data_IF_369718652542
#
_entry.id   IF_369718652542
#
_cell.length_a   1.000
_cell.length_b   1.000
_cell.length_c   1.000
_cell.angle_alpha   90.00
_cell.angle_beta   90.00
_cell.angle_gamma   90.00
#
_symmetry.space_group_name_H-M   'P 1'
#
loop_
_entity.id
_entity.type
_entity.pdbx_description
1 polymer ?
#
# COMPACT_ATOMS: atom_id res chain seq x y z
N UNK A 1 -23.75 -22.68 -0.84
CA UNK A 1 -23.38 -21.60 -0.51
C UNK A 1 -21.93 -21.10 -0.65
N UNK A 2 -21.60 -20.40 -1.22
CA UNK A 2 -19.80 -20.11 -1.49
C UNK A 2 -19.36 -19.27 -0.19
N UNK A 3 -18.78 -20.19 0.21
CA UNK A 3 -18.04 -20.07 1.52
C UNK A 3 -16.34 -19.83 1.30
N UNK A 4 -16.51 -18.51 0.54
CA UNK A 4 -14.97 -17.69 -0.28
C UNK A 4 -14.70 -16.72 1.33
N UNK A 5 -13.36 -17.19 1.57
CA UNK A 5 -12.93 -16.09 2.76
C UNK A 5 -12.37 -15.10 2.10
N UNK A 6 -12.57 -14.19 2.75
CA UNK A 6 -12.16 -12.53 2.05
C UNK A 6 -10.60 -12.58 1.68
N UNK A 7 -9.72 -13.44 1.98
CA UNK A 7 -8.36 -14.09 1.39
C UNK A 7 -8.36 -14.36 0.09
N UNK A 8 -9.53 -15.39 0.09
CA UNK A 8 -10.10 -16.19 -1.39
C UNK A 8 -10.40 -15.06 -2.83
N UNK A 9 -11.46 -14.16 -2.17
CA UNK A 9 -11.61 -13.10 -2.97
C UNK A 9 -10.45 -12.36 -3.03
N UNK A 10 -9.79 -11.46 -2.34
CA UNK A 10 -8.59 -10.84 -2.91
C UNK A 10 -7.47 -11.31 -3.79
N UNK A 11 -7.36 -13.13 -3.85
CA UNK A 11 -6.88 -13.63 -4.30
C UNK A 11 -7.37 -13.71 -6.04
N UNK A 12 -8.67 -14.00 -6.08
CA UNK A 12 -9.93 -13.83 -7.18
C UNK A 12 -9.46 -12.13 -7.87
N UNK A 13 -9.54 -11.46 -7.06
CA UNK A 13 -9.15 -10.57 -7.11
C UNK A 13 -8.04 -9.84 -8.26
N UNK A 14 -7.54 -10.16 -7.90
CA UNK A 14 -5.64 -10.41 -8.09
C UNK A 14 -5.30 -10.99 -9.68
N UNK A 15 -5.64 -12.47 -9.43
CA UNK A 15 -5.84 -13.14 -11.05
C UNK A 15 -6.59 -12.52 -11.85
N UNK A 16 -8.12 -11.96 -11.52
CA UNK A 16 -8.80 -11.21 -12.77
C UNK A 16 -7.90 -9.91 -12.64
N UNK A 17 -7.24 -9.10 -12.31
CA UNK A 17 -6.51 -7.68 -12.43
C UNK A 17 -5.64 -8.03 -13.13
N UNK A 18 -4.42 -9.57 -13.11
CA UNK A 18 -3.65 -10.00 -14.23
C UNK A 18 -4.05 -10.38 -15.37
N UNK A 19 -5.60 -11.11 -15.23
CA UNK A 19 -5.74 -10.73 -16.91
C UNK A 19 -6.30 -9.84 -17.86
N UNK A 20 -6.83 -8.49 -16.64
CA UNK A 20 -7.60 -7.59 -17.45
C UNK A 20 -6.03 -6.74 -17.80
N UNK A 21 -5.11 -6.60 -17.09
CA UNK A 21 -3.96 -5.86 -17.58
C UNK A 21 -3.83 -6.32 -19.19
N UNK A 22 -4.02 -7.81 -19.21
CA UNK A 22 -3.72 -8.18 -20.75
C UNK A 22 -4.34 -7.88 -21.71
N UNK A 23 -5.05 -7.14 -21.35
CA UNK A 23 -6.19 -7.12 -22.38
C UNK A 23 -5.74 -5.54 -23.64
N UNK A 24 -6.58 -5.69 -24.33
CA UNK A 24 -6.02 -4.42 -25.27
C UNK A 24 -6.45 -3.31 -24.55
N UNK A 25 -5.55 -2.07 -24.64
CA UNK A 25 -5.45 -0.70 -23.84
C UNK A 25 -7.02 -0.08 -24.27
N UNK A 26 -8.28 0.31 -23.24
CA UNK A 26 -9.35 0.43 -23.68
C UNK A 26 -8.99 2.19 -23.46
N UNK A 27 -9.26 3.09 -24.54
CA UNK A 27 -8.75 4.57 -24.75
C UNK A 27 -9.97 5.32 -23.77
N UNK A 28 -11.39 5.06 -23.48
CA UNK A 28 -12.65 5.58 -23.16
C UNK A 28 -12.79 5.21 -21.31
N UNK A 29 -12.28 3.70 -21.66
CA UNK A 29 -11.97 3.49 -19.92
C UNK A 29 -10.92 3.83 -18.86
N UNK A 30 -9.64 4.04 -19.87
CA UNK A 30 -8.76 5.06 -18.86
C UNK A 30 -8.99 6.35 -19.18
N UNK A 31 -9.44 6.90 -19.94
CA UNK A 31 -9.90 8.49 -19.87
C UNK A 31 -10.94 9.02 -18.40
N UNK A 32 -11.67 7.34 -18.63
CA UNK A 32 -12.85 8.02 -17.51
C UNK A 32 -11.70 7.83 -15.74
N UNK A 33 -10.90 7.05 -16.09
CA UNK A 33 -10.38 7.12 -14.62
C UNK A 33 -9.36 8.78 -14.17
N UNK A 34 -9.26 9.51 -15.55
CA UNK A 34 -8.64 11.11 -15.10
C UNK A 34 -10.09 11.96 -15.31
N UNK A 35 -10.96 11.94 -15.47
CA UNK A 35 -12.33 12.75 -15.65
C UNK A 35 -12.85 13.02 -14.38
N UNK A 36 -13.05 14.21 -14.56
CA UNK A 36 -13.94 15.27 -13.57
C UNK A 36 -15.34 14.65 -13.39
N UNK A 37 -15.98 14.11 -14.65
CA UNK A 37 -17.40 13.90 -14.76
C UNK A 37 -17.17 12.24 -14.52
N UNK A 38 -16.45 11.30 -13.62
CA UNK A 38 -16.30 10.18 -13.27
C UNK A 38 -16.67 9.51 -12.02
N UNK A 39 -17.15 8.51 -11.72
CA UNK A 39 -16.17 8.19 -9.89
C UNK A 39 -15.32 7.83 -9.69
N UNK A 40 -14.35 8.02 -10.53
CA UNK A 40 -13.20 7.87 -9.76
C UNK A 40 -12.62 9.41 -9.36
N UNK A 41 -11.30 9.29 -8.19
CA UNK A 41 -10.98 10.47 -7.62
C UNK A 41 -9.58 10.39 -8.37
N UNK A 42 -9.62 11.86 -8.69
CA UNK A 42 -8.25 12.44 -9.37
C UNK A 42 -7.44 13.26 -8.15
N UNK A 43 -6.19 12.85 -7.71
CA UNK A 43 -5.54 13.33 -7.25
C UNK A 43 -4.23 13.84 -7.92
N UNK A 44 -3.66 15.41 -7.64
CA UNK A 44 -2.22 15.93 -8.53
C UNK A 44 -1.41 15.71 -6.93
N UNK A 45 -0.69 14.50 -7.19
CA UNK A 45 0.24 14.16 -5.98
C UNK A 45 1.83 15.23 -5.83
N UNK A 46 1.67 16.03 -7.04
CA UNK A 46 3.05 16.65 -7.11
C UNK A 46 3.28 17.34 -9.03
N UNK A 47 4.64 18.26 -8.83
CA UNK A 47 5.13 18.87 -10.25
C UNK A 47 6.40 18.09 -10.63
N UNK A 48 6.49 16.69 -11.46
CA UNK A 48 7.86 16.31 -11.50
C UNK A 48 8.91 17.08 -12.18
N UNK A 49 9.92 17.52 -12.02
CA UNK A 49 11.07 17.82 -12.62
C UNK A 49 11.76 17.16 -14.08
N UNK A 50 11.70 17.56 -14.89
CA UNK A 50 12.31 16.91 -15.97
C UNK A 50 13.30 17.75 -17.27
N UNK A 51 14.30 18.11 -16.58
CA UNK A 51 15.72 19.20 -17.04
C UNK A 51 15.83 18.40 -18.35
N UNK A 52 15.67 17.34 -18.85
CA UNK A 52 16.59 16.58 -19.94
C UNK A 52 15.24 15.90 -21.05
N UNK A 53 14.14 15.96 -20.23
CA UNK A 53 12.94 15.05 -21.30
C UNK A 53 13.29 13.67 -21.38
N UNK A 54 14.14 12.61 -20.88
CA UNK A 54 14.59 11.47 -21.19
C UNK A 54 13.69 11.30 -20.12
N UNK A 55 12.82 10.07 -19.98
CA UNK A 55 12.33 9.38 -19.13
C UNK A 55 12.65 8.18 -18.84
N UNK A 56 12.98 8.11 -17.28
CA UNK A 56 12.92 6.37 -16.45
C UNK A 56 11.84 6.43 -16.15
N UNK A 57 11.45 5.13 -16.21
CA UNK A 57 10.20 4.77 -14.77
C UNK A 57 10.66 3.08 -13.93
N UNK A 58 10.42 3.04 -12.55
CA UNK A 58 11.07 2.24 -12.07
C UNK A 58 10.49 2.25 -10.42
N UNK A 59 10.99 1.49 -9.61
CA UNK A 59 11.09 1.57 -8.02
C UNK A 59 12.09 2.15 -7.86
N UNK A 60 11.24 3.57 -7.26
CA UNK A 60 12.32 4.78 -6.88
C UNK A 60 13.86 4.07 -5.37
N UNK A 61 12.89 2.92 -4.98
CA UNK A 61 14.03 2.78 -3.88
C UNK A 61 14.69 1.42 -4.23
N UNK A 62 14.55 1.07 -4.83
CA UNK A 62 15.16 -0.40 -5.51
C UNK A 62 15.50 -0.61 -6.85
N UNK A 63 15.55 -0.08 -7.93
CA UNK A 63 15.41 -0.37 -9.14
C UNK A 63 15.74 0.72 -10.53
N UNK A 64 15.83 2.15 -10.12
CA UNK A 64 16.59 3.25 -10.48
C UNK A 64 18.00 2.87 -11.37
N UNK A 65 18.50 3.27 -12.46
CA UNK A 65 19.37 3.60 -12.75
C UNK A 65 20.09 1.63 -13.12
N UNK A 66 19.40 0.81 -12.63
CA UNK A 66 19.74 -0.46 -13.21
C UNK A 66 18.79 -1.35 -14.32
N UNK A 67 19.00 -2.37 -14.65
CA UNK A 67 18.33 -3.13 -15.45
C UNK A 67 16.94 -3.45 -15.55
N UNK A 68 16.32 -3.26 -14.04
CA UNK A 68 14.98 -3.23 -13.69
C UNK A 68 14.28 -2.38 -13.49
N UNK A 69 14.89 -1.27 -13.96
CA UNK A 69 14.30 -0.05 -14.58
C UNK A 69 14.06 0.28 -16.07
N UNK A 70 13.39 1.01 -16.75
CA UNK A 70 12.96 1.11 -18.12
C UNK A 70 13.05 2.86 -18.48
N UNK A 71 14.30 3.04 -19.21
CA UNK A 71 14.51 4.16 -20.06
C UNK A 71 13.91 4.48 -21.10
N UNK A 72 13.06 5.03 -21.51
CA UNK A 72 12.11 5.37 -22.21
C UNK A 72 12.99 5.82 -23.80
N UNK A 73 11.94 4.89 -24.70
CA UNK A 73 12.44 5.40 -26.25
C UNK A 73 11.71 6.85 -26.36
N UNK A 74 10.93 7.34 -26.15
CA UNK A 74 10.52 8.94 -26.30
C UNK A 74 10.95 9.69 -25.58
N UNK A 75 10.78 11.30 -25.41
CA UNK A 75 11.13 11.86 -25.22
C UNK A 75 10.42 13.40 -24.89
N UNK A 76 10.24 13.55 -23.66
CA UNK A 76 9.36 14.78 -23.76
C UNK A 76 10.07 16.07 -23.62
N UNK A 77 9.35 17.38 -23.94
CA UNK A 77 9.79 18.80 -23.45
C UNK A 77 10.46 19.09 -22.25
N UNK A 78 12.05 19.95 -21.92
CA UNK A 78 12.29 20.11 -20.96
C UNK A 78 11.20 20.85 -20.01
N UNK A 79 10.40 20.56 -18.65
CA UNK A 79 10.01 21.07 -18.03
C UNK A 79 9.47 20.71 -16.60
N UNK A 80 8.34 21.01 -15.93
CA UNK A 80 7.82 20.67 -15.05
C UNK A 80 6.58 20.11 -15.53
N UNK A 81 6.19 18.82 -14.77
CA UNK A 81 4.92 18.49 -14.93
C UNK A 81 3.73 17.64 -14.52
N UNK A 82 2.60 18.07 -13.84
CA UNK A 82 1.83 17.32 -12.65
C UNK A 82 1.67 16.35 -12.92
N UNK A 83 1.69 15.24 -11.79
CA UNK A 83 1.33 14.10 -11.98
C UNK A 83 0.53 13.68 -11.00
N UNK A 84 -0.33 12.91 -11.53
CA UNK A 84 -1.56 12.54 -10.48
C UNK A 84 -1.92 10.87 -10.52
N UNK A 85 -2.87 10.53 -9.59
CA UNK A 85 -3.67 9.29 -9.55
C UNK A 85 -4.70 9.54 -9.69
N UNK A 86 -5.34 7.92 -10.30
CA UNK A 86 -6.51 7.67 -10.27
C UNK A 86 -7.03 6.86 -9.08
N UNK A 87 -7.63 7.45 -8.34
CA UNK A 87 -8.53 6.52 -7.11
C UNK A 87 -10.08 6.12 -7.23
N UNK A 88 -9.64 4.65 -6.96
CA UNK A 88 -11.58 4.07 -6.11
C UNK A 88 -11.30 3.90 -5.08
N UNK A 89 -12.33 4.20 -4.28
CA UNK A 89 -12.91 3.86 -2.97
C UNK A 89 -13.46 2.64 -2.94
N UNK A 90 -13.00 1.40 -2.35
CA UNK A 90 -14.03 0.12 -2.32
C UNK A 90 -14.43 0.01 -0.71
N UNK A 91 -15.62 -0.64 -0.69
CA UNK A 91 -16.24 -0.76 1.00
C UNK A 91 -15.39 -1.57 1.55
N UNK A 92 -14.97 -2.76 0.83
CA UNK A 92 -14.46 -3.89 1.56
C UNK A 92 -12.16 -3.59 2.02
N UNK A 93 -11.97 -3.59 0.85
CA UNK A 93 -10.44 -2.97 0.29
C UNK A 93 -10.57 -1.73 0.72
N UNK A 94 -11.14 -0.61 0.90
CA UNK A 94 -10.57 0.12 1.12
C UNK A 94 -9.89 1.06 -0.30
N UNK A 95 -9.45 2.63 -0.23
CA UNK A 95 -8.89 2.58 -1.04
C UNK A 95 -7.74 2.41 -1.92
N UNK A 96 -7.80 2.68 -3.33
CA UNK A 96 -6.87 1.75 -4.29
C UNK A 96 -6.58 2.57 -4.93
N UNK A 97 -5.48 2.57 -5.18
CA UNK A 97 -4.82 3.37 -6.38
C UNK A 97 -4.89 2.68 -8.21
N UNK A 98 -5.37 3.00 -8.75
CA UNK A 98 -5.73 2.11 -10.09
C UNK A 98 -4.76 2.59 -10.93
N UNK A 99 -4.60 3.72 -11.15
CA UNK A 99 -3.55 4.30 -12.54
C UNK A 99 -2.75 5.50 -11.73
N UNK A 100 -1.56 5.82 -12.64
CA UNK A 100 -1.03 7.27 -12.37
C UNK A 100 -0.78 7.84 -14.02
N UNK A 101 -0.59 9.09 -13.69
CA UNK A 101 -0.40 9.97 -14.87
C UNK A 101 0.69 11.05 -14.53
N UNK A 102 1.30 10.90 -15.77
CA UNK A 102 2.46 11.80 -16.02
C UNK A 102 1.13 12.89 -17.15
N UNK A 103 1.17 14.20 -16.95
CA UNK A 103 0.64 14.77 -17.71
C UNK A 103 1.58 16.11 -18.58
N UNK A 104 1.52 16.05 -19.78
CA UNK A 104 2.29 16.59 -20.53
C UNK A 104 1.74 17.95 -21.09
N UNK A 105 0.48 17.87 -21.98
CA UNK A 105 -0.12 19.22 -22.06
C UNK A 105 -1.52 19.49 -22.03
N UNK A 106 -2.17 18.34 -20.64
CA UNK A 106 -3.18 18.68 -20.76
C UNK A 106 -4.34 18.26 -21.18
N UNK A 107 -4.22 17.96 -22.37
CA UNK A 107 -5.24 17.32 -23.34
C UNK A 107 -5.47 16.04 -23.06
N UNK A 108 -6.66 15.51 -23.66
CA UNK A 108 -7.35 14.45 -23.86
C UNK A 108 -6.64 13.19 -24.45
N UNK A 109 -6.08 11.91 -24.18
CA UNK A 109 -5.48 11.07 -25.24
C UNK A 109 -6.64 10.27 -25.96
N UNK A 110 -6.68 10.27 -27.07
CA UNK A 110 -7.52 9.28 -27.88
C UNK A 110 -6.96 8.16 -28.88
N UNK A 111 -5.71 7.54 -28.22
CA UNK A 111 -4.33 6.50 -28.31
C UNK A 111 -3.88 6.47 -27.55
N UNK A 112 -3.38 5.32 -27.12
CA UNK A 112 -2.17 4.95 -26.18
C UNK A 112 -1.85 4.16 -26.61
N UNK A 113 -0.34 3.82 -26.84
CA UNK A 113 0.56 3.21 -26.97
C UNK A 113 1.22 2.12 -25.71
N UNK A 114 1.81 1.21 -25.90
CA UNK A 114 2.88 0.78 -24.63
C UNK A 114 4.41 1.50 -24.59
N UNK A 115 5.02 2.13 -23.65
CA UNK A 115 5.86 2.55 -23.66
C UNK A 115 7.22 2.12 -23.60
N UNK A 116 7.90 1.45 -25.23
CA UNK A 116 9.09 0.58 -25.27
C UNK A 116 10.20 1.29 -24.51
N UNK A 117 11.24 0.20 -24.16
CA UNK A 117 12.51 0.97 -23.41
C UNK A 117 13.38 1.40 -24.76
N UNK A 118 14.20 2.37 -24.40
CA UNK A 118 15.27 2.98 -25.39
C UNK A 118 16.00 1.58 -25.95
N UNK A 119 16.03 2.11 -27.28
CA UNK A 119 16.66 1.31 -28.32
C UNK A 119 16.18 0.14 -29.25
N UNK A 120 14.43 0.32 -28.55
CA UNK A 120 13.51 -0.75 -29.22
C UNK A 120 12.39 -0.07 -29.58
N UNK A 121 11.85 -0.70 -30.86
CA UNK A 121 10.91 0.51 -31.77
C UNK A 121 9.31 -0.98 -31.24
N UNK A 122 8.37 -0.19 -31.22
CA UNK A 122 6.76 -0.63 -31.10
C UNK A 122 6.86 -2.07 -32.02
N UNK A 123 7.09 -2.45 -32.87
CA UNK A 123 7.78 -3.36 -33.64
C UNK A 123 8.11 -4.89 -32.92
N UNK A 124 8.85 -4.13 -31.95
CA UNK A 124 9.92 -5.30 -31.21
C UNK A 124 9.17 -5.94 -30.03
N UNK A 125 8.18 -5.00 -29.68
CA UNK A 125 7.52 -5.64 -28.30
C UNK A 125 6.87 -7.22 -28.94
N UNK A 126 7.15 -7.93 -27.68
CA UNK A 126 6.84 -9.32 -27.77
C UNK A 126 7.92 -10.17 -28.60
N UNK A 127 8.71 -9.95 -28.79
CA UNK A 127 9.98 -10.05 -29.12
C UNK A 127 10.74 -10.51 -27.92
N UNK A 128 11.26 -11.82 -28.20
CA UNK A 128 12.18 -12.24 -27.09
C UNK A 128 13.45 -11.66 -26.56
N UNK A 129 13.66 -11.57 -25.71
CA UNK A 129 14.16 -10.68 -24.56
C UNK A 129 14.24 -8.74 -24.47
N UNK A 130 12.67 -8.48 -25.48
CA UNK A 130 12.57 -7.37 -24.91
C UNK A 130 11.46 -7.43 -23.91
N UNK A 131 11.91 -5.95 -22.94
CA UNK A 131 11.16 -6.14 -21.67
C UNK A 131 10.53 -4.70 -21.58
N UNK A 132 9.34 -4.58 -22.23
CA UNK A 132 8.32 -3.47 -21.71
C UNK A 132 7.78 -3.13 -20.53
N UNK A 133 8.33 -2.79 -19.51
CA UNK A 133 8.37 -2.59 -18.30
C UNK A 133 9.31 -2.63 -16.96
N UNK A 134 9.08 -2.40 -16.25
CA UNK A 134 10.00 -2.09 -14.77
C UNK A 134 9.54 -3.17 -13.57
N UNK A 135 10.41 -3.31 -12.42
CA UNK A 135 10.04 -4.42 -11.66
C UNK A 135 9.45 -3.29 -10.64
N UNK A 136 8.90 -3.59 -9.64
CA UNK A 136 8.83 -2.99 -8.45
C UNK A 136 8.36 -3.73 -7.21
N UNK A 137 9.47 -3.68 -6.09
CA UNK A 137 10.07 -4.70 -5.16
C UNK A 137 9.63 -3.27 -3.51
N UNK A 138 9.03 -2.50 -3.62
CA UNK A 138 9.20 -1.67 -2.38
C UNK A 138 7.34 -1.01 -2.45
N UNK A 139 6.67 -1.85 -3.49
CA UNK A 139 5.42 -1.09 -3.91
C UNK A 139 5.35 0.58 -4.15
N UNK A 140 6.76 0.90 -4.41
CA UNK A 140 6.72 1.91 -5.37
C UNK A 140 6.56 2.44 -6.62
N UNK A 141 6.13 3.09 -7.08
CA UNK A 141 6.86 3.61 -8.52
C UNK A 141 7.04 5.08 -8.62
N UNK A 142 7.25 5.36 -9.92
CA UNK A 142 7.70 6.71 -10.06
C UNK A 142 8.02 7.08 -11.71
N UNK A 143 7.29 8.56 -12.32
CA UNK A 143 8.04 8.98 -13.55
C UNK A 143 9.48 9.73 -12.87
N UNK A 144 10.77 9.43 -13.42
CA UNK A 144 11.63 10.54 -13.22
C UNK A 144 12.70 10.64 -14.39
N UNK A 145 13.37 12.20 -14.75
CA UNK A 145 14.00 12.44 -15.59
C UNK A 145 15.04 12.18 -15.19
N UNK A 146 16.04 11.50 -16.33
CA UNK A 146 17.07 10.66 -16.67
C UNK A 146 18.36 11.14 -15.99
N UNK A 147 18.82 12.24 -15.75
CA UNK A 147 19.52 12.84 -14.92
C UNK A 147 19.01 13.05 -13.40
N UNK A 148 17.88 13.20 -13.06
CA UNK A 148 17.86 12.66 -11.94
C UNK A 148 17.69 11.40 -11.24
N UNK A 149 17.59 10.81 -11.77
CA UNK A 149 17.74 9.38 -11.28
C UNK A 149 19.25 9.13 -11.13
N UNK A 150 20.05 9.57 -12.21
CA UNK A 150 21.07 9.17 -11.59
C UNK A 150 22.10 10.38 -10.57
N UNK A 151 21.18 11.42 -10.13
CA UNK A 151 21.66 12.40 -9.21
C UNK A 151 21.14 11.47 -7.74
N UNK A 152 19.97 11.00 -8.13
CA UNK A 152 19.33 10.20 -7.33
C UNK A 152 20.16 9.14 -6.45
N UNK A 153 20.77 8.15 -7.53
CA UNK A 153 21.54 6.80 -7.19
C UNK A 153 23.05 7.52 -6.35
N UNK A 154 23.62 8.57 -6.99
CA UNK A 154 25.08 9.13 -6.40
C UNK A 154 24.70 9.46 -4.84
N UNK A 155 23.28 10.01 -4.69
CA UNK A 155 22.78 10.39 -3.05
C UNK A 155 22.72 9.24 -2.25
N UNK A 156 21.82 8.39 -3.27
CA UNK A 156 22.00 6.71 -1.97
C UNK A 156 22.86 6.12 -2.01
N UNK A 157 23.76 6.26 -2.59
CA UNK A 157 25.03 5.47 -2.29
C UNK A 157 25.98 6.01 -1.61
N UNK A 158 25.70 6.89 -1.63
CA UNK A 158 26.54 7.73 -0.35
C UNK A 158 26.16 8.15 0.44
N UNK A 159 24.76 8.29 1.28
CA UNK A 159 23.93 8.05 2.27
C UNK A 159 24.13 6.18 2.55
N UNK A 160 24.25 5.63 1.84
CA UNK A 160 24.62 3.78 2.21
C UNK A 160 26.02 3.67 2.77
N UNK A 161 26.75 4.54 1.98
CA UNK A 161 28.43 4.69 2.51
C UNK A 161 28.66 5.46 3.76
N UNK A 162 27.75 6.21 4.24
CA UNK A 162 27.69 6.93 5.70
C UNK A 162 27.06 6.23 6.41
N UNK A 163 25.95 4.98 6.10
CA UNK A 163 25.20 4.39 6.55
C UNK A 163 25.02 2.74 7.02
N UNK A 164 26.67 2.21 6.56
CA UNK A 164 26.25 0.76 5.96
C UNK A 164 25.30 0.18 6.92
N UNK A 165 25.02 0.01 8.00
CA UNK A 165 23.99 -1.05 8.43
C UNK A 165 22.66 -0.69 8.73
N UNK A 166 21.92 0.47 7.86
CA UNK A 166 20.95 1.52 7.75
C UNK A 166 19.86 0.94 7.30
N UNK A 167 18.82 0.74 7.40
CA UNK A 167 17.80 0.53 5.49
C UNK A 167 17.38 1.98 5.61
N UNK A 168 17.43 2.36 3.95
CA UNK A 168 17.06 3.65 3.68
C UNK A 168 15.62 4.11 3.41
N UNK A 169 14.65 3.09 3.32
CA UNK A 169 13.19 3.23 3.88
C UNK A 169 12.99 3.93 5.68
N UNK A 170 13.32 2.48 6.63
CA UNK A 170 13.22 2.48 7.82
C UNK A 170 14.09 3.80 8.19
N UNK A 171 15.15 4.40 8.51
CA UNK A 171 15.65 5.00 8.82
C UNK A 171 15.71 6.62 7.94
N UNK A 172 15.44 6.44 6.84
CA UNK A 172 15.41 7.86 6.06
C UNK A 172 14.06 8.27 5.62
N UNK A 173 13.37 7.75 4.81
CA UNK A 173 12.20 7.68 4.06
C UNK A 173 10.98 7.84 4.85
N UNK A 174 10.96 6.86 5.56
CA UNK A 174 9.77 6.65 6.22
C UNK A 174 9.17 8.02 7.41
N UNK A 175 10.12 8.73 7.34
CA UNK A 175 9.32 10.02 8.40
C UNK A 175 9.06 10.52 7.31
N UNK A 176 9.84 10.80 6.26
CA UNK A 176 8.91 11.72 5.33
C UNK A 176 7.63 11.54 4.52
N UNK A 177 7.55 9.94 4.63
CA UNK A 177 6.09 9.35 3.92
C UNK A 177 5.03 9.90 4.94
N UNK A 178 5.31 9.69 6.70
CA UNK A 178 4.39 9.95 7.49
C UNK A 178 4.07 11.15 7.44
N UNK A 179 5.09 12.59 7.48
CA UNK A 179 4.89 13.54 7.12
C UNK A 179 4.02 14.08 6.03
N UNK A 180 4.26 13.22 4.81
CA UNK A 180 3.41 13.72 3.55
C UNK A 180 2.14 13.04 3.89
N UNK A 181 2.12 12.03 4.79
CA UNK A 181 0.20 11.74 4.98
C UNK A 181 -0.24 12.63 6.02
N UNK A 182 0.46 12.89 6.60
CA UNK A 182 -0.14 14.05 7.98
C UNK A 182 -0.43 15.61 7.13
N UNK A 183 0.42 15.88 6.42
CA UNK A 183 0.08 16.99 5.30
C UNK A 183 -1.16 17.01 4.44
N UNK A 184 -1.39 15.88 3.50
CA UNK A 184 -2.12 15.51 2.90
C UNK A 184 -2.97 14.01 2.98
N UNK A 185 -4.14 14.62 4.11
CA UNK A 185 -4.36 13.14 4.78
C UNK A 185 -5.15 12.17 3.90
N UNK A 186 -5.97 12.30 2.80
CA UNK A 186 -6.79 11.94 2.11
C UNK A 186 -6.32 11.10 1.13
N UNK A 187 -6.65 9.86 1.17
CA UNK A 187 -6.53 8.60 0.22
C UNK A 187 -5.20 8.05 0.60
N UNK A 188 -4.64 8.44 1.67
CA UNK A 188 -3.38 7.96 1.89
C UNK A 188 -3.57 7.19 3.50
N UNK A 189 -2.27 5.98 3.53
CA UNK A 189 -2.49 5.15 4.58
C UNK A 189 -1.40 6.02 5.64
N UNK A 190 -1.80 5.87 7.17
CA UNK A 190 -0.87 6.79 8.20
C UNK A 190 0.80 6.90 7.94
N UNK A 191 0.97 5.84 7.31
CA UNK A 191 2.44 5.51 6.63
C UNK A 191 2.88 6.37 6.09
N UNK A 192 1.95 6.68 4.98
CA UNK A 192 2.16 7.94 3.83
C UNK A 192 2.06 6.51 2.36
N UNK A 193 1.46 7.19 1.53
CA UNK A 193 1.61 6.34 0.23
C UNK A 193 2.21 7.19 -0.87
N UNK A 194 2.36 8.07 -1.05
CA UNK A 194 3.04 9.42 -1.91
C UNK A 194 4.11 10.08 -1.41
N UNK A 195 5.16 10.45 -2.12
CA UNK A 195 5.93 11.48 -1.78
C UNK A 195 6.69 12.56 -2.66
N UNK A 196 6.79 13.28 -2.46
CA UNK A 196 7.45 14.39 -3.54
C UNK A 196 8.48 15.03 -3.09
N UNK A 197 9.58 14.42 -3.22
CA UNK A 197 10.89 13.81 -2.71
C UNK A 197 12.23 15.07 -3.76
N UNK A 198 12.73 15.72 -3.02
CA UNK A 198 14.00 16.69 -3.39
C UNK A 198 15.02 16.26 -3.21
N UNK A 199 15.79 15.72 -4.60
CA UNK A 199 17.25 15.16 -4.43
C UNK A 199 18.34 16.27 -3.97
N UNK A 200 19.02 15.60 -2.96
CA UNK A 200 19.76 16.34 -2.00
C UNK A 200 20.59 17.24 -2.68
N UNK A 201 20.69 19.03 -2.55
CA UNK A 201 22.08 19.41 -3.24
C UNK A 201 21.00 20.04 -4.14
N UNK A 202 20.04 19.11 -4.96
CA UNK A 202 19.78 19.81 -6.29
C UNK A 202 18.53 20.91 -6.60
N UNK A 203 17.70 21.01 -7.77
CA UNK A 203 16.64 21.44 -7.63
C UNK A 203 15.74 20.42 -8.32
N UNK A 204 16.35 19.15 -8.74
CA UNK A 204 15.72 18.14 -9.22
C UNK A 204 14.92 17.18 -7.98
N UNK A 205 13.38 16.72 -8.49
CA UNK A 205 12.61 15.90 -7.08
C UNK A 205 11.98 14.42 -8.36
N UNK A 206 11.13 13.58 -7.09
CA UNK A 206 11.05 12.09 -7.46
C UNK A 206 9.94 12.31 -7.13
N UNK A 207 8.58 12.26 -7.69
CA UNK A 207 7.55 11.55 -7.18
C UNK A 207 7.39 10.23 -6.69
N UNK A 208 7.61 10.08 -5.94
CA UNK A 208 7.40 8.64 -5.08
C UNK A 208 5.77 8.23 -5.12
N UNK A 209 5.05 7.20 -5.46
CA UNK A 209 3.64 6.92 -5.31
C UNK A 209 3.28 5.25 -5.53
N UNK A 210 2.57 4.66 -4.48
CA UNK A 210 2.31 3.76 -4.53
C UNK A 210 1.41 2.51 -5.98
N UNK A 211 2.13 1.35 -5.75
CA UNK A 211 1.82 0.62 -6.78
C UNK A 211 0.75 -0.72 -6.89
N UNK A 212 -0.26 0.02 -6.95
CA UNK A 212 -2.00 -0.61 -6.90
C UNK A 212 -1.88 -1.61 -5.85
N UNK A 213 -1.40 -3.25 -6.09
CA UNK A 213 -1.35 -4.10 -5.17
C UNK A 213 -0.15 -4.62 -4.72
N UNK A 214 1.23 -3.59 -4.88
CA UNK A 214 2.39 -3.51 -4.68
C UNK A 214 3.88 -3.65 -5.25
N UNK A 215 4.17 -4.51 -5.07
CA UNK A 215 5.17 -5.48 -5.92
C UNK A 215 4.77 -6.37 -7.13
N UNK A 216 5.13 -5.98 -8.36
CA UNK A 216 5.40 -6.65 -9.51
C UNK A 216 6.35 -6.34 -10.33
N UNK A 217 5.47 -6.36 -12.06
CA UNK A 217 6.13 -6.11 -13.10
C UNK A 217 5.04 -5.62 -13.77
N UNK A 218 5.47 -4.13 -14.37
CA UNK A 218 4.08 -2.86 -14.72
C UNK A 218 5.04 -2.69 -15.92
N UNK A 219 3.84 -1.78 -16.67
CA UNK A 219 4.27 -1.08 -18.24
C UNK A 219 3.89 0.24 -18.11
N UNK A 220 4.26 1.20 -18.95
CA UNK A 220 4.01 2.51 -19.04
C UNK A 220 3.25 2.55 -20.10
N UNK A 221 2.40 3.40 -20.64
CA UNK A 221 1.80 3.98 -21.98
C UNK A 221 1.53 5.02 -22.28
N UNK A 222 2.00 5.53 -23.61
CA UNK A 222 2.68 6.75 -23.96
C UNK A 222 1.04 7.17 -24.74
N UNK A 223 0.33 8.46 -24.17
CA UNK A 223 -1.32 8.55 -24.52
C UNK A 223 -0.79 9.75 -25.62
N UNK A 224 -1.85 9.76 -26.63
CA UNK A 224 -1.58 10.90 -28.17
C UNK A 224 -2.64 11.30 -28.44
N UNK A 225 -2.64 12.19 -29.05
CA UNK A 225 -3.41 13.10 -29.46
C UNK A 225 -4.29 12.82 -30.70
N UNK A 226 -5.41 14.08 -31.26
CA UNK A 226 -4.82 13.32 -33.11
C UNK A 226 -4.21 13.97 -33.92
N UNK A 227 -3.35 14.66 -33.44
CA UNK A 227 -1.88 14.72 -34.20
C UNK A 227 -0.81 14.44 -33.95
N UNK A 228 -0.78 12.68 -33.45
CA UNK A 228 0.17 12.18 -32.97
C UNK A 228 1.41 12.88 -32.16
N UNK A 229 0.65 13.84 -31.56
CA UNK A 229 1.73 14.27 -30.33
C UNK A 229 1.47 13.68 -29.33
N UNK A 230 2.28 13.71 -28.28
CA UNK A 230 2.25 12.60 -26.94
C UNK A 230 1.99 14.02 -25.89
N UNK A 231 0.89 13.53 -25.07
CA UNK A 231 -0.03 14.43 -24.26
C UNK A 231 -0.18 13.54 -22.84
N UNK A 232 0.52 12.83 -22.43
CA UNK A 232 0.29 12.11 -21.34
C UNK A 232 1.27 11.00 -21.35
N UNK A 233 2.06 10.52 -20.06
CA UNK A 233 2.67 9.01 -19.71
C UNK A 233 1.86 8.07 -18.76
N UNK A 234 1.03 7.01 -18.85
CA UNK A 234 0.37 6.54 -17.94
C UNK A 234 0.68 5.29 -17.55
N UNK A 235 0.92 4.75 -16.50
CA UNK A 235 1.25 3.23 -15.39
C UNK A 235 -0.12 3.00 -15.34
N UNK A 236 -0.93 1.45 -16.13
CA UNK A 236 -1.97 1.29 -15.22
C UNK A 236 -1.18 0.10 -13.68
N UNK A 237 -2.45 0.10 -12.75
CA UNK A 237 -1.95 -1.05 -11.81
C UNK A 237 -3.17 -1.80 -11.49
N UNK A 238 -4.17 -1.21 -11.16
CA UNK A 238 -5.39 -1.84 -11.39
C UNK A 238 -6.02 -1.50 -12.28
N UNK A 239 -7.07 -2.43 -12.55
CA UNK A 239 -8.02 -2.24 -13.42
C UNK A 239 -9.68 -2.37 -12.86
N UNK A 240 -10.34 -1.36 -12.80
CA UNK A 240 -11.50 -1.03 -11.65
C UNK A 240 -12.26 -2.62 -11.82
N UNK A 241 -12.77 -3.00 -12.85
CA UNK A 241 -13.30 -4.35 -12.75
C UNK A 241 -12.68 -5.39 -12.77
N UNK A 242 -11.70 -5.56 -11.73
CA UNK A 242 -11.05 -6.70 -11.09
C UNK A 242 -11.96 -6.94 -9.70
N UNK A 243 -12.41 -5.92 -9.34
CA UNK A 243 -13.56 -5.87 -7.92
C UNK A 243 -14.43 -6.48 -8.28
N UNK A 244 -15.17 -6.72 -9.61
CA UNK A 244 -16.19 -7.18 -10.01
C UNK A 244 -16.34 -8.57 -9.60
N UNK A 245 -16.44 -9.34 -8.55
CA UNK A 245 -16.28 -10.27 -8.03
C UNK A 245 -17.72 -10.40 -7.03
N UNK A 246 -17.87 -12.08 -6.81
CA UNK A 246 -18.90 -12.19 -6.18
C UNK A 246 -18.30 -11.72 -4.42
N UNK A 247 -19.08 -10.99 -3.72
CA UNK A 247 -19.19 -11.36 -2.22
C UNK A 247 -19.94 -11.90 -1.59
N UNK A 248 -19.14 -12.77 -1.03
CA UNK A 248 -19.75 -13.66 0.51
C UNK A 248 -20.91 -12.76 0.75
N UNK A 249 -22.31 -13.35 1.12
CA UNK A 249 -22.90 -12.26 1.75
C UNK A 249 -22.90 -12.54 3.24
N UNK A 250 -21.93 -13.20 3.83
CA UNK A 250 -21.47 -13.31 4.75
C UNK A 250 -19.94 -13.05 5.51
N UNK A 251 -19.55 -11.73 4.62
CA UNK A 251 -18.48 -10.80 5.06
C UNK A 251 -19.64 -10.13 6.06
N UNK A 252 -19.39 -10.58 7.53
CA UNK A 252 -19.85 -9.74 8.69
C UNK A 252 -19.72 -8.43 8.43
N UNK A 253 -20.38 -7.60 8.66
CA UNK A 253 -20.55 -6.08 8.50
C UNK A 253 -19.30 -5.81 9.57
N UNK A 254 -18.93 -4.92 9.39
CA UNK A 254 -17.68 -4.12 9.82
C UNK A 254 -17.69 -4.69 11.15
N UNK A 255 -16.95 -5.28 12.34
CA UNK A 255 -17.81 -5.60 13.63
C UNK A 255 -17.70 -4.37 14.31
N UNK A 256 -18.65 -4.29 14.77
CA UNK A 256 -19.07 -3.23 15.95
C UNK A 256 -18.66 -3.94 16.99
N UNK A 257 -17.64 -2.77 17.64
CA UNK A 257 -16.99 -3.03 18.84
C UNK A 257 -17.80 -2.59 19.90
N UNK A 258 -17.26 -3.34 21.38
CA UNK A 258 -18.14 -2.58 21.96
C UNK A 258 -17.93 -1.30 22.76
N UNK A 259 -16.71 -0.59 22.36
CA UNK A 259 -16.41 0.28 22.63
C UNK A 259 -16.24 1.23 21.41
N UNK A 260 -16.49 2.64 21.27
CA UNK A 260 -16.03 3.21 20.40
C UNK A 260 -14.84 4.31 20.29
N UNK A 261 -14.17 4.24 19.05
CA UNK A 261 -12.78 4.74 19.10
C UNK A 261 -12.20 5.94 19.88
N UNK A 262 -13.11 6.73 20.07
CA UNK A 262 -13.40 8.08 20.54
C UNK A 262 -13.05 7.52 22.39
N UNK A 263 -13.72 6.56 23.05
CA UNK A 263 -13.71 6.16 24.17
C UNK A 263 -12.13 5.66 24.85
N UNK A 264 -11.28 5.35 23.98
CA UNK A 264 -9.98 4.51 23.84
C UNK A 264 -9.01 5.52 24.44
N UNK A 265 -8.82 5.24 25.78
CA UNK A 265 -7.91 6.00 26.66
C UNK A 265 -6.37 6.09 26.38
N UNK A 266 -5.23 6.03 26.62
CA UNK A 266 -3.67 6.18 26.71
C UNK A 266 -3.23 5.53 28.24
N UNK A 267 -4.15 4.43 27.95
CA UNK A 267 -3.63 3.72 29.65
C UNK A 267 -2.24 2.90 29.95
N UNK A 268 -2.15 2.97 28.78
CA UNK A 268 -0.58 2.30 28.43
C UNK A 268 0.40 2.61 27.48
N UNK A 269 1.80 2.77 27.57
CA UNK A 269 2.62 3.43 26.80
C UNK A 269 2.97 2.24 26.45
N UNK A 270 2.53 1.36 25.18
CA UNK A 270 3.30 0.52 24.60
C UNK A 270 2.62 0.33 22.94
N UNK A 271 3.48 0.50 21.76
CA UNK A 271 3.47 -0.18 20.45
C UNK A 271 3.51 -1.28 20.06
N UNK A 272 3.02 -2.22 21.01
CA UNK A 272 3.00 -3.76 21.18
C UNK A 272 1.59 -4.17 21.03
N UNK A 273 1.38 -5.24 20.02
CA UNK A 273 -0.22 -5.82 19.84
C UNK A 273 -0.58 -7.23 20.34
N UNK A 274 -1.77 -7.33 20.42
CA UNK A 274 -2.80 -8.79 20.99
C UNK A 274 -3.20 -9.61 20.39
N UNK A 275 -3.26 -10.47 20.44
CA UNK A 275 -4.69 -11.27 19.67
C UNK A 275 -5.99 -11.11 21.17
N UNK A 276 -7.10 -10.70 20.57
CA UNK A 276 -8.50 -10.99 21.79
C UNK A 276 -9.64 -11.70 21.15
N UNK A 277 -10.24 -11.97 21.42
CA UNK A 277 -11.53 -12.65 20.78
C UNK A 277 -12.67 -11.97 20.47
N UNK A 278 -13.78 -11.98 19.64
CA UNK A 278 -14.82 -11.04 19.88
C UNK A 278 -15.88 -11.25 21.01
N UNK A 279 -15.73 -11.79 21.71
CA UNK A 279 -16.40 -12.03 23.25
C UNK A 279 -16.09 -11.04 24.15
N UNK A 280 -14.63 -10.50 23.96
CA UNK A 280 -13.85 -9.35 24.61
C UNK A 280 -14.82 -8.26 23.53
N UNK A 281 -14.53 -8.52 22.17
CA UNK A 281 -13.96 -7.27 21.24
C UNK A 281 -15.48 -6.31 21.19
N UNK A 282 -16.43 -7.22 20.81
CA UNK A 282 -17.63 -7.37 20.12
C UNK A 282 -18.49 -7.52 21.45
N UNK A 283 -18.45 -8.53 22.56
CA UNK A 283 -19.49 -8.49 23.17
C UNK A 283 -19.44 -7.42 24.53
N UNK A 284 -17.91 -7.46 24.27
CA UNK A 284 -18.15 -6.68 25.67
C UNK A 284 -17.52 -7.35 27.29
N UNK A 285 -17.36 -8.18 27.19
CA UNK A 285 -16.70 -9.32 28.17
C UNK A 285 -15.67 -8.72 28.69
N UNK A 286 -15.25 -8.95 30.11
CA UNK A 286 -13.95 -9.15 30.34
C UNK A 286 -13.61 -9.86 30.07
N UNK A 287 -12.12 -9.84 30.01
CA UNK A 287 -10.74 -11.00 30.13
C UNK A 287 -10.74 -12.24 31.61
N UNK A 288 -11.35 -13.33 30.93
CA UNK A 288 -11.33 -14.14 32.23
C UNK A 288 -9.96 -15.70 31.92
N UNK A 289 -9.43 -15.30 30.57
CA UNK A 289 -8.21 -15.97 30.57
C UNK A 289 -7.40 -15.06 29.86
N UNK A 290 -6.27 -15.53 29.93
CA UNK A 290 -4.74 -14.63 28.65
C UNK A 290 -3.33 -15.96 29.22
N UNK A 291 -3.13 -15.82 28.21
CA UNK A 291 -1.80 -16.73 28.39
C UNK A 291 -0.81 -15.91 26.89
N UNK A 292 0.82 -15.65 27.70
CA UNK A 292 1.69 -15.35 26.97
C UNK A 292 2.93 -16.17 26.07
N UNK A 293 2.42 -16.38 24.66
CA UNK A 293 3.33 -17.25 23.79
C UNK A 293 4.47 -16.50 23.58
N UNK A 294 5.63 -17.00 22.78
CA UNK A 294 6.48 -16.48 22.37
C UNK A 294 6.03 -15.66 21.07
N UNK A 295 6.76 -14.09 20.94
CA UNK A 295 6.09 -13.19 20.21
C UNK A 295 6.60 -13.51 18.49
N UNK A 296 5.56 -13.41 17.65
CA UNK A 296 5.54 -13.96 16.08
C UNK A 296 6.36 -13.03 15.72
N UNK A 297 6.91 -12.11 15.53
CA UNK A 297 7.17 -10.98 15.16
C UNK A 297 7.67 -9.62 15.54
N UNK A 298 8.18 -8.90 14.92
CA UNK A 298 8.15 -7.40 15.53
C UNK A 298 7.21 -6.64 15.94
N UNK A 299 7.15 -6.12 17.06
CA UNK A 299 5.60 -5.59 17.77
C UNK A 299 4.31 -6.62 18.09
N UNK A 300 4.65 -8.10 18.18
CA UNK A 300 3.72 -9.00 18.76
C UNK A 300 4.25 -9.13 20.10
N UNK A 301 3.47 -8.76 21.10
CA UNK A 301 3.76 -8.71 22.74
C UNK A 301 3.66 -10.29 23.37
N UNK A 302 3.41 -11.17 22.51
CA UNK A 302 2.95 -12.49 22.52
C UNK A 302 1.41 -12.90 23.17
N UNK A 303 1.05 -12.36 23.86
CA UNK A 303 -0.41 -12.17 24.44
C UNK A 303 -1.43 -12.66 23.46
N UNK A 304 -2.44 -13.39 24.14
CA UNK A 304 -3.71 -13.74 23.78
C UNK A 304 -4.62 -13.79 24.75
N UNK A 305 -6.01 -13.18 24.41
CA UNK A 305 -6.73 -12.86 25.36
C UNK A 305 -8.22 -13.51 25.13
N UNK A 306 -8.80 -14.24 25.95
CA UNK A 306 -9.90 -14.59 25.89
C UNK A 306 -10.94 -14.53 27.38
N UNK A 307 -12.30 -14.12 26.58
CA UNK A 307 -13.52 -14.30 27.97
C UNK A 307 -13.07 -15.81 28.79
N UNK A 308 -12.94 -16.24 28.32
CA UNK A 308 -12.64 -18.36 28.85
C UNK A 308 -13.74 -19.00 28.81
N UNK A 309 -14.85 -18.80 27.76
CA UNK A 309 -15.92 -19.95 27.50
C UNK A 309 -15.93 -20.14 26.27
N UNK A 310 -14.89 -19.83 25.26
CA UNK A 310 -14.51 -20.22 24.15
C UNK A 310 -15.09 -21.64 23.57
N UNK A 311 -15.32 -22.04 22.84
CA UNK A 311 -15.14 -23.62 22.50
C UNK A 311 -13.76 -23.84 21.66
N UNK A 312 -14.10 -25.10 21.59
CA UNK A 312 -12.78 -25.24 20.28
C UNK A 312 -13.08 -24.84 18.49
N UNK A 313 -14.28 -25.10 18.50
CA UNK A 313 -14.98 -24.97 17.71
C UNK A 313 -15.20 -23.37 17.41
N UNK A 314 -15.58 -22.29 18.14
CA UNK A 314 -15.25 -20.99 18.10
C UNK A 314 -13.98 -20.70 17.55
N UNK A 315 -12.82 -21.47 18.30
CA UNK A 315 -11.44 -20.84 18.10
C UNK A 315 -11.31 -21.13 17.04
N UNK A 316 -11.74 -22.21 16.55
CA UNK A 316 -11.43 -22.25 14.86
C UNK A 316 -11.85 -21.46 13.63
N UNK A 317 -12.40 -20.44 13.69
CA UNK A 317 -12.88 -19.83 13.38
C UNK A 317 -11.90 -18.06 13.44
N UNK A 318 -11.21 -17.92 12.67
CA UNK A 318 -10.16 -16.92 12.78
C UNK A 318 -11.08 -15.32 12.62
N UNK A 319 -12.35 -15.54 11.83
CA UNK A 319 -13.15 -14.82 12.37
C UNK A 319 -13.79 -14.01 13.74
N UNK A 320 -13.52 -15.22 14.91
CA UNK A 320 -13.86 -14.50 15.73
C UNK A 320 -12.90 -14.12 16.77
N UNK A 321 -11.81 -13.81 16.38
CA UNK A 321 -10.25 -12.97 17.31
C UNK A 321 -10.03 -11.94 15.83
N UNK A 322 -9.17 -11.22 16.51
CA UNK A 322 -8.27 -10.34 15.83
C UNK A 322 -7.21 -9.48 16.80
N UNK A 323 -6.47 -8.94 15.91
CA UNK A 323 -5.00 -8.34 16.57
C UNK A 323 -5.69 -6.41 16.94
N UNK A 324 -4.95 -6.22 18.07
CA UNK A 324 -5.52 -4.73 18.55
C UNK A 324 -4.54 -4.56 19.04
N UNK A 325 -3.89 -3.28 19.56
CA UNK A 325 -2.99 -2.83 20.48
C UNK A 325 -3.68 -3.18 21.73
N UNK A 326 -2.22 -3.38 22.37
CA UNK A 326 -1.94 -3.75 24.09
C UNK A 326 -3.49 -2.68 24.61
N UNK A 327 -2.63 -1.80 24.27
CA UNK A 327 -3.39 -0.23 24.88
C UNK A 327 -5.21 -0.08 24.75
N UNK A 328 -5.66 -0.83 23.41
CA UNK A 328 -6.77 -0.95 23.30
C UNK A 328 -7.31 -2.23 24.12
N UNK A 329 -7.13 -3.00 24.16
CA UNK A 329 -7.25 -4.49 24.94
C UNK A 329 -7.64 -4.03 26.24
N UNK A 330 -6.32 -3.31 27.30
CA UNK A 330 -6.31 -2.91 27.94
C UNK A 330 -7.44 -1.61 28.64
N UNK A 331 -8.13 -1.20 27.47
CA UNK A 331 -9.39 -0.20 28.11
C UNK A 331 -10.79 -1.05 28.28
N UNK A 332 -10.88 -2.50 27.33
CA UNK A 332 -11.82 -3.64 28.18
C UNK A 332 -11.56 -4.00 29.16
N UNK A 333 -10.09 -4.37 29.63
CA UNK A 333 -10.33 -4.94 30.83
C UNK A 333 -8.90 -4.36 31.58
N UNK A 334 -8.84 -2.77 32.09
CA UNK A 334 -7.82 -2.09 33.26
C UNK A 334 -6.83 -3.04 33.85
N UNK A 335 -7.84 -4.15 34.39
CA UNK A 335 -7.04 -5.29 35.51
C UNK A 335 -6.04 -6.12 35.12
N UNK A 336 -5.60 -6.04 33.77
CA UNK A 336 -4.89 -7.21 32.39
C UNK A 336 -3.39 -6.07 32.87
N UNK A 337 -3.34 -4.40 33.58
CA UNK A 337 -2.63 -4.24 32.82
C UNK A 337 -1.28 -4.53 34.12
N UNK A 338 -1.50 -5.05 35.32
CA UNK A 338 -0.39 -5.54 36.23
C UNK A 338 0.53 -6.13 35.39
N UNK A 339 -0.01 -7.17 34.53
CA UNK A 339 0.08 -8.57 34.04
C UNK A 339 1.16 -8.51 32.86
N UNK A 340 1.43 -7.45 32.02
CA UNK A 340 1.72 -7.22 30.33
C UNK A 340 2.81 -7.54 30.64
N UNK A 341 3.77 -7.17 31.78
CA UNK A 341 5.14 -7.39 31.57
C UNK A 341 5.47 -8.54 31.85
N UNK A 342 4.88 -10.03 32.19
CA UNK A 342 4.63 -11.50 32.68
C UNK A 342 5.87 -11.85 31.45
N UNK A 343 6.96 -12.86 32.22
CA UNK A 343 7.64 -13.60 31.04
C UNK A 343 7.01 -14.84 30.24
N UNK A 344 7.54 -14.67 28.90
CA UNK A 344 6.64 -15.76 28.11
C UNK A 344 6.32 -17.02 28.86
N UNK A 345 5.53 -18.14 28.35
CA UNK A 345 4.74 -19.37 28.97
C UNK A 345 4.26 -18.80 30.25
N UNK A 346 3.72 -17.66 30.46
CA UNK A 346 2.85 -17.08 31.04
C UNK A 346 0.98 -17.13 31.36
N UNK A 347 0.44 -17.87 31.97
CA UNK A 347 -1.08 -17.90 32.00
C UNK A 347 -1.66 -17.51 32.89
N UNK A 348 -2.72 -16.30 32.92
CA UNK A 348 -3.78 -15.77 34.31
C UNK A 348 -5.01 -16.40 33.38
N UNK A 349 -5.94 -17.38 34.44
CA UNK A 349 -7.42 -17.22 34.72
C UNK A 349 -8.02 -16.13 36.11
N UNK A 350 -9.39 -15.74 35.68
CA UNK A 350 -9.88 -15.37 37.07
C UNK A 350 -10.64 -16.38 37.65
N UNK A 351 -10.82 -16.24 39.09
CA UNK A 351 -11.36 -17.51 39.87
C UNK A 351 -12.55 -16.84 39.95
N UNK A 352 -13.01 -17.73 40.65
CA UNK A 352 -14.76 -17.80 41.19
C UNK A 352 -15.31 -16.15 41.66
N UNK A 353 -14.02 -15.99 42.26
CA UNK A 353 -14.20 -13.87 43.16
C UNK A 353 -13.66 -13.19 42.03
N UNK A 354 -13.40 -13.11 40.33
CA UNK A 354 -13.00 -12.58 39.72
C UNK A 354 -11.82 -11.65 39.60
N UNK A 355 -10.58 -12.63 40.45
CA UNK A 355 -9.33 -12.31 40.29
C UNK A 355 -8.68 -12.95 39.50
N UNK A 356 -7.48 -12.31 38.92
CA UNK A 356 -6.39 -13.07 38.06
C UNK A 356 -5.57 -14.37 39.33
N UNK A 357 -5.42 -15.15 38.85
CA UNK A 357 -4.59 -16.29 39.72
C UNK A 357 -3.61 -17.23 38.44
N UNK A 358 -2.38 -16.87 38.37
CA UNK A 358 -1.22 -17.41 37.60
C UNK A 358 -2.07 -18.79 37.67
N UNK A 359 -1.92 -19.31 36.33
CA UNK A 359 -1.76 -20.97 35.85
C UNK A 359 -0.35 -21.69 36.15
N UNK A 360 -0.51 -22.50 37.14
CA UNK A 360 0.51 -23.30 37.53
C UNK A 360 0.94 -24.50 36.26
#
# INVERSE_FOLDING_TARGET
>A
MNNKSVEDIMRDIFIRNMNLLTESFNVEDMNKQFSDDSEYIVEKIGDAYFPTGKIEIGDPLCYLNSKWSSILDKEIKPGKYPVYISIMNNEIFGTRYLSSKLDITGEVPVRYEIAMPDGYEIEDYNKPGVIAGFGVDTGLACFVDRETSKLYDNFLYKWHSENPNKNHYDDYFSRSFRESAIKYPKYQREDGDYLDYNVENTENNIIMFCSGFGDGFYSAYWGFDSNDDIVCLIIRFIDPRAFDVEMPSNIKDKKKYYLEAEDIKPLIKSNEWALATDKIMVEGYKIGYMYKDEPSREGDSGWIFYEGTESDEYLSDANNMGIYSLNTIANYDPEIIPFLNSEVDTGFYRDIKGRFCEEN
#
